data_IF_523411265852
#
_entry.id   IF_523411265852
#
_cell.length_a   1.000
_cell.length_b   1.000
_cell.length_c   1.000
_cell.angle_alpha   90.00
_cell.angle_beta   90.00
_cell.angle_gamma   90.00
#
_symmetry.space_group_name_H-M   'P 1'
#
loop_
_entity.id
_entity.type
_entity.pdbx_description
1 polymer ?
#
# COMPACT_ATOMS: atom_id res chain seq x y z
N UNK A 1 56.32 -4.01 -5.96
CA UNK A 1 57.41 -3.69 -4.75
C UNK A 1 56.70 -3.97 -3.27
N UNK A 2 56.59 -4.52 -2.58
CA UNK A 2 57.83 -5.74 -2.10
C UNK A 2 57.30 -6.57 -0.67
N UNK A 3 57.29 -7.10 -1.19
CA UNK A 3 57.09 -8.74 0.17
C UNK A 3 57.91 -8.47 1.32
N UNK A 4 57.70 -8.39 2.54
CA UNK A 4 58.72 -8.62 3.94
C UNK A 4 58.35 -9.78 4.56
N UNK A 5 59.34 -10.53 4.37
CA UNK A 5 60.16 -12.09 4.75
C UNK A 5 59.77 -12.11 6.43
N UNK A 6 59.90 -13.27 6.60
CA UNK A 6 59.85 -13.78 7.92
C UNK A 6 61.60 -13.86 8.71
N UNK A 7 61.74 -13.98 10.03
CA UNK A 7 62.97 -14.99 10.23
C UNK A 7 62.49 -15.88 11.34
N UNK A 8 63.10 -16.84 11.56
CA UNK A 8 62.88 -18.25 12.82
C UNK A 8 64.17 -18.26 12.90
N UNK A 9 64.21 -18.34 14.40
CA UNK A 9 65.41 -18.68 15.27
C UNK A 9 65.85 -19.83 15.00
N UNK A 10 67.25 -20.31 15.42
CA UNK A 10 68.39 -21.29 15.03
C UNK A 10 68.44 -22.26 16.65
N UNK A 11 69.01 -23.31 16.36
CA UNK A 11 69.75 -24.04 18.06
C UNK A 11 70.43 -23.97 18.61
N UNK A 12 70.58 -24.05 19.49
CA UNK A 12 71.88 -23.86 20.81
C UNK A 12 72.56 -25.40 20.68
N UNK A 13 73.65 -25.35 20.96
CA UNK A 13 74.70 -26.85 21.21
C UNK A 13 75.38 -26.83 22.30
N UNK A 14 75.20 -27.92 23.30
CA UNK A 14 76.19 -27.67 24.16
C UNK A 14 76.83 -29.06 24.78
N UNK A 15 77.62 -30.60 24.74
CA UNK A 15 79.11 -30.22 25.23
C UNK A 15 78.70 -31.08 26.54
N UNK A 16 79.18 -32.16 26.04
CA UNK A 16 80.75 -32.95 26.10
C UNK A 16 81.23 -33.08 27.42
N UNK A 17 81.04 -34.44 28.18
CA UNK A 17 81.52 -34.76 29.34
C UNK A 17 82.33 -36.49 28.97
N UNK A 18 83.48 -36.34 28.29
CA UNK A 18 84.33 -37.62 28.16
C UNK A 18 85.44 -38.08 29.65
N UNK A 19 84.84 -39.51 30.19
CA UNK A 19 85.45 -40.06 30.96
C UNK A 19 86.32 -41.32 30.79
N UNK A 20 87.42 -41.56 30.77
CA UNK A 20 88.59 -43.03 30.40
C UNK A 20 87.53 -43.89 31.03
N UNK A 21 87.40 -44.92 30.43
CA UNK A 21 87.39 -46.38 30.91
C UNK A 21 88.86 -47.15 30.86
N UNK A 22 89.49 -47.46 31.48
CA UNK A 22 90.50 -48.51 31.55
C UNK A 22 90.17 -49.57 30.65
N UNK A 23 91.73 -49.65 30.34
CA UNK A 23 91.33 -50.72 29.36
C UNK A 23 91.68 -52.63 30.00
N UNK A 24 91.01 -52.55 31.53
CA UNK A 24 91.47 -54.06 31.93
C UNK A 24 89.64 -54.54 31.60
N UNK A 25 88.68 -53.83 31.55
CA UNK A 25 87.30 -54.54 31.08
C UNK A 25 86.78 -55.19 30.33
N UNK A 26 87.44 -54.78 29.21
CA UNK A 26 87.51 -55.47 28.21
C UNK A 26 87.81 -57.16 27.83
N UNK A 27 88.21 -57.93 28.66
CA UNK A 27 88.61 -59.01 28.65
C UNK A 27 88.27 -60.01 29.57
N UNK A 28 87.37 -59.67 30.43
CA UNK A 28 86.64 -61.14 31.32
C UNK A 28 85.22 -61.15 30.91
N UNK A 29 84.46 -59.60 30.21
CA UNK A 29 82.88 -59.86 29.42
C UNK A 29 82.86 -60.45 28.19
N UNK A 30 83.51 -61.18 27.49
CA UNK A 30 83.20 -62.01 26.23
C UNK A 30 82.97 -62.93 26.82
N UNK A 31 82.96 -64.05 27.63
CA UNK A 31 82.60 -65.30 27.32
C UNK A 31 81.33 -65.70 28.23
N UNK A 32 80.69 -64.54 28.76
CA UNK A 32 79.07 -64.43 29.26
C UNK A 32 78.33 -64.44 28.31
N UNK A 33 78.62 -63.47 27.52
CA UNK A 33 77.85 -62.53 26.51
C UNK A 33 77.17 -63.91 25.48
N UNK A 34 78.22 -64.81 25.16
CA UNK A 34 78.14 -65.38 24.11
C UNK A 34 76.79 -66.67 24.33
N UNK A 35 76.63 -67.06 25.74
CA UNK A 35 75.96 -67.92 26.43
C UNK A 35 74.50 -67.67 26.07
N UNK A 36 74.69 -66.07 26.74
CA UNK A 36 73.23 -65.67 26.57
C UNK A 36 72.53 -65.20 25.40
N UNK A 37 72.97 -65.40 24.55
CA UNK A 37 72.97 -64.91 23.23
C UNK A 37 72.45 -66.55 22.34
N UNK A 38 73.13 -67.29 23.18
CA UNK A 38 72.62 -69.14 22.20
C UNK A 38 71.36 -69.19 23.15
N UNK A 39 71.20 -68.89 24.38
CA UNK A 39 70.23 -69.53 24.99
C UNK A 39 68.76 -68.73 24.44
N UNK A 40 68.94 -67.81 23.93
CA UNK A 40 67.89 -66.56 23.74
C UNK A 40 67.17 -67.31 22.15
N UNK A 41 68.06 -67.58 21.43
CA UNK A 41 68.06 -67.90 19.98
C UNK A 41 67.09 -68.59 20.01
N UNK A 42 67.28 -69.88 21.16
CA UNK A 42 66.81 -71.78 21.15
C UNK A 42 65.23 -71.46 21.09
N UNK A 43 64.88 -70.37 22.49
CA UNK A 43 63.59 -70.23 22.94
C UNK A 43 62.51 -69.35 21.73
N UNK A 44 63.35 -68.81 21.12
CA UNK A 44 62.39 -68.07 19.51
C UNK A 44 62.55 -68.73 18.88
N UNK A 45 62.91 -69.67 18.42
CA UNK A 45 62.45 -70.57 17.40
C UNK A 45 61.69 -71.91 17.69
N UNK A 46 61.78 -72.14 19.22
CA UNK A 46 60.81 -73.00 19.49
C UNK A 46 59.55 -72.19 19.43
N UNK A 47 59.17 -71.21 20.12
CA UNK A 47 58.12 -70.67 19.80
C UNK A 47 57.14 -70.03 18.66
N UNK A 48 58.13 -69.74 17.52
CA UNK A 48 57.72 -69.38 16.67
C UNK A 48 57.22 -70.86 15.40
N UNK A 49 57.65 -71.96 15.96
CA UNK A 49 57.66 -73.61 15.32
C UNK A 49 55.67 -73.61 16.26
N UNK A 50 55.71 -73.36 17.50
CA UNK A 50 54.57 -73.44 18.17
C UNK A 50 53.26 -72.98 17.66
N UNK A 51 53.55 -71.06 16.93
CA UNK A 51 52.63 -70.56 16.66
C UNK A 51 52.19 -70.77 14.80
N UNK A 52 53.18 -71.27 13.92
CA UNK A 52 52.87 -71.77 12.84
C UNK A 52 52.13 -72.96 12.80
N UNK A 53 52.21 -73.75 13.71
CA UNK A 53 51.43 -75.20 13.93
C UNK A 53 50.38 -74.61 14.19
N UNK A 54 49.83 -74.01 14.77
CA UNK A 54 48.32 -73.67 15.44
C UNK A 54 47.50 -72.26 14.51
N UNK A 55 48.03 -72.14 13.20
CA UNK A 55 47.40 -71.47 12.55
C UNK A 55 46.24 -71.73 11.85
N UNK A 56 45.25 -71.68 12.19
CA UNK A 56 43.70 -72.43 11.13
C UNK A 56 43.41 -71.07 10.86
N UNK A 57 43.15 -70.68 9.40
CA UNK A 57 42.77 -69.42 8.87
C UNK A 57 41.23 -69.38 9.49
N UNK A 58 40.89 -68.25 9.38
CA UNK A 58 39.59 -68.18 9.15
C UNK A 58 38.63 -68.62 7.82
N UNK A 59 37.53 -69.01 8.34
CA UNK A 59 36.48 -69.19 6.63
C UNK A 59 36.12 -67.46 6.59
N UNK A 60 36.12 -67.57 5.39
CA UNK A 60 35.94 -66.03 4.78
C UNK A 60 34.10 -65.77 5.27
N UNK A 61 34.20 -64.93 5.42
CA UNK A 61 32.73 -63.69 6.08
C UNK A 61 31.67 -64.16 4.30
N UNK A 62 30.42 -64.37 5.18
CA UNK A 62 29.55 -64.61 4.12
C UNK A 62 29.28 -62.86 3.37
N UNK A 63 29.78 -62.66 2.03
CA UNK A 63 29.46 -61.01 1.26
C UNK A 63 27.63 -61.12 1.33
N UNK A 64 27.51 -60.34 1.98
CA UNK A 64 26.20 -60.06 1.55
C UNK A 64 25.98 -59.88 0.11
N UNK A 65 24.52 -60.20 -0.80
CA UNK A 65 24.48 -59.81 -2.26
C UNK A 65 24.60 -58.30 -2.54
N UNK A 66 25.55 -58.25 -3.56
CA UNK A 66 25.63 -56.80 -4.17
C UNK A 66 24.18 -55.82 -3.81
N UNK A 67 24.05 -54.93 -3.39
CA UNK A 67 23.24 -54.35 -3.30
C UNK A 67 22.86 -52.89 -3.93
N UNK A 68 22.19 -52.79 -5.29
CA UNK A 68 22.13 -52.16 -6.31
C UNK A 68 21.76 -50.39 -5.60
N UNK A 69 21.30 -50.28 -4.52
CA UNK A 69 20.77 -49.34 -4.34
C UNK A 69 22.18 -48.68 -2.66
N UNK A 70 22.68 -49.23 -2.63
CA UNK A 70 23.20 -49.04 -1.46
C UNK A 70 24.68 -47.94 -2.08
N UNK A 71 24.44 -47.06 -1.07
CA UNK A 71 25.17 -45.94 -1.20
C UNK A 71 24.89 -44.98 -2.28
N UNK A 72 24.00 -45.29 -3.13
CA UNK A 72 23.69 -44.72 -4.17
C UNK A 72 22.95 -43.52 -4.20
N UNK A 73 22.88 -42.32 -4.32
CA UNK A 73 22.73 -41.44 -4.24
C UNK A 73 21.76 -40.93 -5.30
N UNK A 74 20.43 -40.31 -5.67
CA UNK A 74 19.66 -39.88 -6.27
C UNK A 74 19.28 -38.67 -6.39
N UNK A 75 19.58 -37.55 -7.31
CA UNK A 75 19.17 -36.63 -7.20
C UNK A 75 17.88 -36.22 -6.86
N UNK A 76 17.67 -34.69 -7.22
CA UNK A 76 16.37 -33.66 -7.59
C UNK A 76 15.42 -34.65 -7.01
N UNK A 77 15.42 -34.88 -5.59
CA UNK A 77 14.20 -36.43 -5.09
C UNK A 77 13.90 -37.43 -5.73
N UNK A 78 14.93 -38.22 -6.54
CA UNK A 78 14.54 -39.48 -6.81
C UNK A 78 14.55 -40.36 -5.72
N UNK A 79 13.79 -41.42 -5.70
CA UNK A 79 14.44 -42.19 -5.17
C UNK A 79 14.97 -43.80 -5.66
N UNK A 80 16.33 -44.22 -5.16
CA UNK A 80 16.67 -45.58 -5.64
C UNK A 80 15.56 -46.98 -5.22
N UNK A 81 15.62 -47.09 -6.53
CA UNK A 81 14.80 -48.67 -6.83
C UNK A 81 15.42 -49.79 -7.27
N UNK A 82 15.27 -51.33 -6.62
CA UNK A 82 16.58 -52.41 -7.24
C UNK A 82 15.53 -52.66 -8.25
N UNK A 83 16.33 -53.13 -9.15
CA UNK A 83 15.80 -53.31 -10.52
C UNK A 83 15.10 -54.76 -9.82
N UNK A 84 14.35 -55.28 -10.24
CA UNK A 84 13.18 -57.25 -10.30
C UNK A 84 13.89 -57.94 -10.99
N UNK A 85 14.88 -58.34 -11.16
CA UNK A 85 15.73 -59.57 -11.47
C UNK A 85 16.70 -59.04 -11.58
N UNK A 86 17.64 -58.16 -11.05
CA UNK A 86 18.88 -58.15 -10.69
C UNK A 86 19.15 -57.40 -9.15
N UNK A 87 19.08 -57.44 -8.39
CA UNK A 87 19.12 -56.61 -6.40
C UNK A 87 20.10 -55.99 -6.60
N UNK A 88 21.81 -56.46 -7.74
CA UNK A 88 22.75 -55.90 -7.90
C UNK A 88 22.70 -54.34 -8.69
N UNK A 89 21.85 -54.31 -8.94
CA UNK A 89 21.19 -52.95 -10.07
C UNK A 89 20.18 -52.28 -9.31
N UNK A 90 20.60 -51.07 -9.23
CA UNK A 90 19.30 -49.97 -8.24
C UNK A 90 19.90 -49.11 -9.52
N UNK A 91 18.36 -48.57 -9.99
CA UNK A 91 17.92 -47.59 -10.46
C UNK A 91 17.26 -46.15 -10.04
N UNK A 92 17.53 -45.02 -10.44
CA UNK A 92 16.69 -43.34 -9.35
C UNK A 92 16.02 -43.64 -10.25
N UNK A 93 14.56 -43.71 -9.69
CA UNK A 93 12.86 -43.40 -10.26
C UNK A 93 12.51 -42.39 -9.65
N UNK A 94 11.75 -41.28 -10.46
CA UNK A 94 11.08 -40.45 -9.65
C UNK A 94 9.67 -41.27 -9.50
N UNK A 95 9.70 -41.04 -8.28
CA UNK A 95 8.41 -42.05 -7.47
C UNK A 95 7.02 -41.13 -7.80
N UNK A 96 5.81 -42.08 -8.31
CA UNK A 96 4.37 -41.64 -8.55
C UNK A 96 4.06 -41.00 -7.36
N UNK A 97 4.20 -39.90 -6.55
CA UNK A 97 3.93 -39.13 -5.44
C UNK A 97 2.71 -38.41 -5.50
N UNK A 98 1.45 -39.41 -5.06
CA UNK A 98 0.15 -38.71 -4.94
C UNK A 98 0.42 -37.16 -4.13
N UNK A 99 0.34 -36.26 -4.38
CA UNK A 99 0.59 -34.84 -4.14
C UNK A 99 -1.17 -34.27 -3.37
N UNK A 100 -1.26 -33.78 -2.35
CA UNK A 100 -2.55 -33.44 -1.53
C UNK A 100 -2.90 -32.12 -2.36
N UNK A 101 -4.62 -32.41 -3.12
CA UNK A 101 -5.12 -30.99 -3.41
C UNK A 101 -4.92 -30.10 -2.64
N UNK A 102 -4.20 -29.59 -1.56
CA UNK A 102 -4.21 -28.40 -0.86
C UNK A 102 -3.77 -27.30 -1.99
N UNK A 103 -4.30 -26.12 -2.09
CA UNK A 103 -4.41 -25.22 -2.93
C UNK A 103 -3.26 -23.92 -2.25
N UNK A 104 -1.58 -24.15 -2.33
CA UNK A 104 -0.76 -23.77 -0.93
C UNK A 104 0.08 -23.05 -2.09
N UNK A 105 0.41 -22.06 -2.82
CA UNK A 105 0.69 -21.50 -4.58
C UNK A 105 2.28 -21.44 -3.75
N UNK A 106 3.52 -21.99 -4.89
CA UNK A 106 4.97 -21.70 -4.48
C UNK A 106 5.27 -21.07 -5.68
N UNK A 107 6.33 -20.31 -5.46
CA UNK A 107 7.09 -19.63 -6.43
C UNK A 107 8.76 -20.48 -6.98
N UNK A 108 8.98 -21.37 -7.75
CA UNK A 108 10.06 -22.08 -8.49
C UNK A 108 11.29 -20.71 -8.66
N UNK A 109 12.46 -21.25 -8.21
CA UNK A 109 13.40 -20.69 -8.59
C UNK A 109 13.75 -20.78 -10.60
N UNK A 110 12.85 -21.42 -11.18
CA UNK A 110 12.66 -21.43 -12.39
C UNK A 110 11.45 -20.05 -12.96
N UNK A 111 11.13 -19.62 -12.29
CA UNK A 111 10.30 -18.58 -12.06
C UNK A 111 8.87 -19.45 -12.85
N UNK A 112 8.40 -20.56 -12.79
CA UNK A 112 7.11 -20.98 -12.48
C UNK A 112 6.32 -21.23 -11.40
N UNK A 113 5.22 -21.02 -11.39
CA UNK A 113 4.40 -21.22 -10.04
C UNK A 113 3.61 -22.74 -9.98
N UNK A 114 3.90 -23.47 -9.05
CA UNK A 114 3.27 -24.77 -8.60
C UNK A 114 1.81 -24.67 -7.65
N UNK A 115 1.06 -25.51 -7.52
CA UNK A 115 0.30 -25.61 -7.01
C UNK A 115 0.49 -25.34 -5.42
N UNK A 116 1.36 -26.34 -5.19
CA UNK A 116 1.66 -26.71 -3.66
C UNK A 116 3.34 -27.00 -3.76
N UNK A 117 4.55 -27.34 -2.93
CA UNK A 117 5.58 -27.40 -2.57
C UNK A 117 6.10 -29.06 -3.26
N UNK A 118 4.75 -29.76 -2.82
CA UNK A 118 5.00 -31.38 -3.15
C UNK A 118 4.94 -31.28 -4.95
N UNK A 119 4.17 -30.44 -5.41
CA UNK A 119 4.03 -30.28 -7.09
C UNK A 119 5.26 -29.94 -7.46
N UNK A 120 5.72 -28.87 -6.83
CA UNK A 120 7.59 -28.71 -7.12
C UNK A 120 8.40 -29.72 -6.85
N UNK A 121 8.25 -30.19 -5.93
CA UNK A 121 8.92 -31.33 -5.67
C UNK A 121 9.28 -32.48 -6.47
N UNK A 122 7.90 -32.82 -7.11
CA UNK A 122 7.56 -33.93 -8.15
C UNK A 122 7.77 -33.38 -9.60
N UNK A 123 7.30 -32.15 -9.82
CA UNK A 123 8.13 -31.49 -11.24
C UNK A 123 10.18 -31.25 -11.20
N UNK A 124 10.42 -31.10 -9.98
CA UNK A 124 11.68 -31.20 -10.11
C UNK A 124 12.71 -32.46 -9.98
N UNK A 125 11.68 -33.64 -9.90
CA UNK A 125 12.35 -35.22 -10.11
C UNK A 125 12.29 -35.57 -11.28
N UNK A 126 10.56 -34.92 -11.76
CA UNK A 126 10.17 -35.22 -13.33
C UNK A 126 11.19 -34.86 -14.49
N UNK A 127 11.63 -33.39 -14.07
CA UNK A 127 12.49 -32.49 -15.07
C UNK A 127 13.80 -32.77 -15.06
N UNK A 128 14.41 -33.57 -13.81
CA UNK A 128 15.34 -33.39 -13.63
C UNK A 128 16.14 -32.26 -13.36
N UNK A 129 15.98 -31.13 -13.01
CA UNK A 129 16.26 -29.60 -12.45
C UNK A 129 16.10 -29.34 -10.93
N UNK A 130 17.24 -28.51 -10.74
CA UNK A 130 17.04 -28.44 -9.20
C UNK A 130 16.60 -27.17 -9.15
N UNK A 131 15.14 -27.13 -8.63
CA UNK A 131 13.90 -25.66 -8.59
C UNK A 131 13.85 -26.06 -7.34
N UNK A 132 14.24 -24.57 -6.63
CA UNK A 132 14.14 -24.26 -5.19
C UNK A 132 12.92 -23.54 -5.29
N UNK A 133 12.19 -23.22 -3.91
CA UNK A 133 11.38 -22.38 -3.35
C UNK A 133 11.76 -20.86 -3.08
N UNK A 134 11.73 -20.32 -4.29
CA UNK A 134 11.74 -18.62 -3.88
C UNK A 134 11.30 -18.12 -3.08
N UNK A 135 9.90 -18.29 -3.44
CA UNK A 135 8.96 -17.46 -2.11
C UNK A 135 7.54 -18.04 -2.03
N UNK A 136 7.05 -17.76 -1.48
CA UNK A 136 5.29 -18.57 -0.88
C UNK A 136 4.47 -17.50 -1.73
N UNK A 137 3.98 -18.44 -2.76
CA UNK A 137 2.37 -17.57 -3.83
C UNK A 137 3.04 -17.73 -5.43
N UNK A 138 2.40 -17.00 -6.11
CA UNK A 138 2.68 -17.73 -7.51
C UNK A 138 3.67 -16.79 -7.97
N UNK A 139 4.43 -16.69 -9.15
CA UNK A 139 5.53 -16.01 -9.50
C UNK A 139 5.27 -14.98 -10.60
N UNK A 140 3.36 -14.88 -10.68
CA UNK A 140 2.91 -13.52 -11.42
C UNK A 140 3.20 -12.33 -10.13
N UNK A 141 4.10 -11.36 -10.19
CA UNK A 141 4.26 -10.33 -9.40
C UNK A 141 2.65 -9.74 -9.77
N UNK A 142 1.82 -9.56 -8.90
CA UNK A 142 0.87 -8.95 -8.52
C UNK A 142 1.42 -7.28 -8.45
N UNK A 143 0.69 -6.73 -9.19
CA UNK A 143 1.33 -4.96 -9.09
C UNK A 143 1.51 -4.34 -7.84
N UNK A 144 2.43 -4.07 -7.10
CA UNK A 144 2.11 -3.99 -5.72
C UNK A 144 1.62 -2.37 -5.38
N UNK A 145 0.97 -1.61 -6.52
CA UNK A 145 0.12 -0.60 -6.31
C UNK A 145 -1.74 -1.05 -6.44
N UNK A 146 -2.02 -2.40 -6.61
CA UNK A 146 -3.00 -2.74 -6.45
C UNK A 146 -4.02 -3.23 -5.51
N UNK A 147 -3.00 -3.34 -4.15
CA UNK A 147 -3.29 -2.85 -2.72
C UNK A 147 -3.23 -1.79 -1.67
N UNK A 148 -2.35 -0.86 -2.58
CA UNK A 148 -2.29 0.60 -2.25
C UNK A 148 -2.78 2.02 -2.32
N UNK A 149 -3.44 2.42 -1.26
CA UNK A 149 -4.21 3.57 -1.62
C UNK A 149 -3.75 4.58 -1.42
N UNK A 150 -3.05 5.70 -2.08
CA UNK A 150 -1.93 6.56 -1.87
C UNK A 150 -3.11 7.86 -1.19
N UNK A 151 -3.20 8.91 -0.52
CA UNK A 151 -3.58 9.90 0.34
C UNK A 151 -3.14 11.14 -0.40
N UNK A 152 -3.75 12.59 -0.41
CA UNK A 152 -3.11 13.98 -0.57
C UNK A 152 -3.41 13.60 -2.11
N UNK A 153 -3.93 13.49 -2.67
CA UNK A 153 -3.59 13.65 -4.38
C UNK A 153 -2.13 12.59 -4.94
N UNK A 154 -1.70 12.09 -3.96
CA UNK A 154 -0.33 11.32 -4.54
C UNK A 154 -0.51 9.98 -5.44
N UNK A 155 0.14 9.53 -6.52
CA UNK A 155 -0.05 8.50 -7.40
C UNK A 155 0.88 7.03 -6.64
N UNK A 156 -0.04 6.53 -7.02
CA UNK A 156 0.44 5.06 -6.54
C UNK A 156 1.94 4.57 -7.80
N UNK A 157 3.31 4.17 -8.13
CA UNK A 157 4.19 3.59 -8.37
C UNK A 157 4.74 2.78 -7.99
N UNK A 158 5.28 1.20 -9.27
CA UNK A 158 6.18 0.65 -8.82
C UNK A 158 7.27 1.50 -8.18
N UNK A 159 8.28 0.68 -7.06
CA UNK A 159 9.39 0.88 -6.89
C UNK A 159 10.88 0.25 -7.84
N UNK A 160 11.57 0.77 -7.62
CA UNK A 160 12.54 0.09 -8.12
C UNK A 160 12.79 -1.43 -8.26
N UNK A 161 12.79 -1.97 -6.96
CA UNK A 161 12.56 -3.40 -6.34
C UNK A 161 11.93 -4.10 -7.29
N UNK A 162 10.53 -3.52 -8.10
CA UNK A 162 9.66 -4.52 -8.52
C UNK A 162 8.75 -5.10 -7.70
N UNK A 163 8.90 -5.01 -6.08
CA UNK A 163 8.39 -5.58 -5.09
C UNK A 163 7.27 -4.90 -4.11
N UNK A 164 7.67 -3.73 -4.31
CA UNK A 164 7.30 -2.22 -2.86
C UNK A 164 6.54 -1.38 -4.14
N UNK A 165 5.24 -0.57 -3.56
CA UNK A 165 4.86 0.66 -3.86
C UNK A 165 5.33 1.67 -3.17
N UNK A 166 5.42 2.79 -4.11
CA UNK A 166 6.01 4.26 -3.17
C UNK A 166 4.27 5.25 -3.82
N UNK A 167 3.74 5.74 -2.71
CA UNK A 167 2.80 7.16 -2.89
C UNK A 167 3.71 8.22 -3.43
N UNK A 168 3.99 8.75 -4.58
CA UNK A 168 4.15 10.04 -4.77
C UNK A 168 3.40 11.45 -5.16
N UNK A 169 4.01 12.65 -5.04
CA UNK A 169 3.25 13.62 -5.72
C UNK A 169 3.41 13.67 -6.67
N UNK A 170 2.55 14.53 -7.99
CA UNK A 170 2.79 15.09 -9.20
C UNK A 170 4.31 16.37 -8.76
N UNK A 171 4.81 16.40 -9.92
CA UNK A 171 6.67 16.80 -9.74
C UNK A 171 6.43 17.93 -10.72
N UNK A 172 5.79 17.98 -11.82
CA UNK A 172 5.14 18.89 -12.50
C UNK A 172 4.09 19.18 -13.53
N UNK A 173 3.08 20.10 -13.68
CA UNK A 173 1.73 19.94 -14.32
C UNK A 173 1.82 21.02 -15.65
N UNK A 174 3.11 21.21 -16.39
CA UNK A 174 3.07 21.65 -17.37
C UNK A 174 2.56 21.15 -18.54
N UNK A 175 3.13 19.99 -18.93
CA UNK A 175 2.01 19.09 -19.96
C UNK A 175 1.05 18.44 -19.69
N UNK A 176 0.19 19.37 -18.68
CA UNK A 176 -1.22 18.75 -18.71
C UNK A 176 -2.45 20.03 -18.52
N UNK A 177 -3.44 19.14 -19.27
CA UNK A 177 -4.46 20.41 -20.32
C UNK A 177 -4.99 21.27 -18.60
N UNK A 178 -4.95 22.81 -18.66
CA UNK A 178 -5.26 23.47 -17.55
C UNK A 178 -6.77 23.84 -17.97
N UNK A 179 -7.34 22.86 -17.02
CA UNK A 179 -8.84 22.77 -17.29
C UNK A 179 -9.16 23.40 -15.66
N UNK A 180 -9.66 24.52 -15.26
CA UNK A 180 -9.85 25.10 -13.97
C UNK A 180 -10.52 23.91 -13.37
N UNK A 181 -10.54 23.52 -11.77
CA UNK A 181 -11.35 22.89 -11.40
C UNK A 181 -11.63 23.63 -9.99
N UNK A 182 -12.52 22.72 -9.61
CA UNK A 182 -12.82 23.09 -8.12
C UNK A 182 -12.37 22.61 -6.77
N UNK A 183 -11.50 22.50 -5.98
CA UNK A 183 -11.48 21.85 -4.86
C UNK A 183 -12.41 21.72 -3.48
N UNK A 184 -12.23 20.94 -2.91
CA UNK A 184 -13.58 20.61 -1.63
C UNK A 184 -12.41 21.84 -0.65
N UNK A 185 -11.65 22.12 -0.80
CA UNK A 185 -11.31 23.35 0.27
C UNK A 185 -11.99 24.47 0.14
N UNK A 186 -12.93 24.84 -1.22
CA UNK A 186 -13.51 25.61 -1.85
C UNK A 186 -12.15 26.55 -2.81
N UNK A 187 -10.82 26.16 -2.93
CA UNK A 187 -10.47 27.22 -4.12
C UNK A 187 -10.16 26.52 -5.48
N UNK A 188 -10.19 27.41 -6.38
CA UNK A 188 -9.63 26.82 -8.25
C UNK A 188 -8.24 26.72 -8.14
N UNK A 189 -8.52 25.80 -8.67
CA UNK A 189 -7.24 24.88 -9.07
C UNK A 189 -7.28 24.88 -10.85
N UNK A 190 -6.14 25.57 -11.26
CA UNK A 190 -5.62 25.42 -12.46
C UNK A 190 -5.97 24.26 -13.62
N UNK A 191 -5.76 22.88 -12.80
CA UNK A 191 -5.91 21.77 -13.37
C UNK A 191 -6.05 20.66 -12.51
N UNK A 192 -6.70 19.63 -12.58
CA UNK A 192 -6.46 18.93 -11.24
C UNK A 192 -5.26 17.97 -11.13
N UNK A 193 -4.30 18.11 -12.10
CA UNK A 193 -2.78 17.66 -11.58
C UNK A 193 -2.41 19.44 -10.34
N UNK A 194 -2.85 20.22 -10.35
CA UNK A 194 -2.28 21.26 -9.83
C UNK A 194 -3.00 20.94 -8.20
N UNK A 195 -4.23 20.73 -7.93
CA UNK A 195 -5.02 20.54 -7.27
C UNK A 195 -4.74 19.10 -6.30
N UNK A 196 -4.41 18.10 -6.97
CA UNK A 196 -3.16 16.74 -6.57
C UNK A 196 -1.47 17.09 -6.05
N UNK A 197 -1.16 17.93 -6.68
CA UNK A 197 0.23 18.53 -6.54
C UNK A 197 0.18 19.43 -4.97
N UNK A 198 -1.12 20.42 -4.86
CA UNK A 198 -0.98 20.80 -3.65
C UNK A 198 -1.56 20.35 -2.92
N UNK A 199 -2.83 19.51 -2.75
CA UNK A 199 -2.79 18.51 -1.87
C UNK A 199 -1.92 17.37 -1.30
N UNK A 200 -0.85 17.17 -1.90
CA UNK A 200 -0.10 15.88 -1.47
C UNK A 200 1.35 16.86 -0.85
N UNK A 201 1.63 18.15 -1.61
CA UNK A 201 2.96 19.07 -0.76
C UNK A 201 2.38 19.38 0.38
N UNK A 202 1.29 19.61 1.15
CA UNK A 202 0.44 20.41 2.30
C UNK A 202 -0.08 19.02 3.04
N UNK A 203 -0.17 18.02 2.57
CA UNK A 203 -0.57 16.61 3.33
C UNK A 203 -2.10 17.10 3.69
N UNK A 204 -3.22 17.99 2.89
CA UNK A 204 -4.21 18.43 3.34
C UNK A 204 -4.82 17.12 1.82
N UNK A 205 -6.25 16.91 2.88
CA UNK A 205 -7.31 16.03 2.05
C UNK A 205 -8.37 16.52 1.39
N UNK A 206 -7.97 17.63 -0.10
CA UNK A 206 -7.55 17.79 -1.04
C UNK A 206 -8.45 17.32 -1.95
N UNK A 207 -9.75 17.41 -2.51
CA UNK A 207 -10.65 16.36 -3.40
C UNK A 207 -11.05 17.39 -4.29
N UNK A 208 -11.28 16.73 -5.83
CA UNK A 208 -11.81 17.32 -6.66
C UNK A 208 -13.46 17.39 -6.59
N UNK A 209 -14.41 18.21 -6.08
CA UNK A 209 -15.27 18.45 -6.07
C UNK A 209 -16.52 18.64 -7.69
N UNK A 210 -15.88 19.52 -8.54
CA UNK A 210 -16.71 19.76 -9.59
C UNK A 210 -15.33 20.28 -10.65
N UNK A 211 -15.62 19.86 -12.08
CA UNK A 211 -14.87 20.69 -13.07
C UNK A 211 -15.31 21.99 -13.20
N UNK A 212 -14.68 23.22 -13.57
CA UNK A 212 -15.12 24.82 -13.17
C UNK A 212 -14.63 25.37 -12.06
N UNK A 213 -14.87 26.55 -11.78
CA UNK A 213 -14.57 27.53 -10.53
C UNK A 213 -15.80 27.12 -9.60
N UNK A 214 -15.42 27.12 -8.25
CA UNK A 214 -15.92 26.76 -7.76
C UNK A 214 -16.98 28.06 -6.85
N UNK A 215 -16.68 29.44 -7.43
CA UNK A 215 -17.69 30.10 -7.15
C UNK A 215 -17.56 31.29 -8.93
N UNK A 216 -18.73 30.59 -10.16
CA UNK A 216 -18.72 30.77 -11.32
C UNK A 216 -19.37 32.01 -11.07
N UNK A 217 -20.40 32.65 -10.02
CA UNK A 217 -20.56 34.22 -9.36
C UNK A 217 -19.91 35.13 -9.29
N UNK A 218 -18.50 34.99 -8.85
CA UNK A 218 -17.44 35.92 -8.51
C UNK A 218 -17.48 37.38 -9.15
N UNK A 219 -17.08 36.78 -10.53
CA UNK A 219 -17.24 38.19 -10.87
C UNK A 219 -18.35 39.04 -11.42
N UNK A 220 -19.05 38.66 -11.11
CA UNK A 220 -20.50 39.50 -11.02
C UNK A 220 -20.72 39.89 -9.68
N UNK A 221 -20.65 39.58 -8.83
CA UNK A 221 -20.70 39.90 -6.71
C UNK A 221 -20.96 41.49 -6.81
N UNK A 222 -19.93 42.27 -7.70
CA UNK A 222 -19.79 43.59 -7.65
C UNK A 222 -20.87 44.34 -8.56
N UNK A 223 -21.44 43.81 -9.20
CA UNK A 223 -22.24 44.43 -10.49
C UNK A 223 -23.87 44.63 -9.91
N UNK A 224 -23.69 45.99 -9.55
CA UNK A 224 -25.17 46.43 -8.89
C UNK A 224 -26.40 45.70 -10.02
N UNK A 225 -26.13 45.83 -10.94
CA UNK A 225 -26.85 45.75 -12.00
C UNK A 225 -26.97 44.09 -12.66
N UNK A 226 -25.99 43.21 -12.08
CA UNK A 226 -26.04 41.83 -12.42
C UNK A 226 -26.15 41.03 -11.19
N UNK A 227 -27.23 40.29 -10.81
CA UNK A 227 -27.35 38.99 -9.79
C UNK A 227 -26.89 37.98 -10.55
N UNK A 228 -26.28 37.13 -10.70
CA UNK A 228 -25.76 35.73 -10.57
C UNK A 228 -26.26 34.65 -10.20
N UNK A 229 -26.87 33.41 -10.59
CA UNK A 229 -27.44 32.24 -9.55
C UNK A 229 -26.47 31.44 -10.95
N UNK A 230 -25.94 30.28 -10.04
CA UNK A 230 -25.50 28.91 -10.88
C UNK A 230 -26.07 28.22 -10.53
N UNK A 231 -26.39 27.07 -11.40
CA UNK A 231 -27.05 25.73 -11.53
C UNK A 231 -26.24 24.50 -12.13
N UNK A 232 -25.52 23.86 -11.10
CA UNK A 232 -24.22 22.80 -11.40
C UNK A 232 -25.15 21.70 -12.22
N UNK A 233 -26.36 21.56 -12.51
CA UNK A 233 -27.21 20.48 -13.14
C UNK A 233 -26.95 20.56 -14.48
N UNK A 234 -27.15 21.67 -15.00
CA UNK A 234 -27.05 22.57 -16.50
C UNK A 234 -25.54 23.05 -16.54
N UNK A 235 -24.43 23.87 -15.45
CA UNK A 235 -23.34 24.25 -15.51
C UNK A 235 -23.58 25.78 -16.52
N UNK A 236 -25.09 26.49 -15.92
CA UNK A 236 -25.28 27.74 -16.24
C UNK A 236 -25.22 28.66 -15.63
N UNK A 237 -24.67 29.75 -15.52
CA UNK A 237 -25.31 31.31 -14.44
C UNK A 237 -26.17 31.67 -15.01
N UNK A 238 -27.31 31.93 -14.42
CA UNK A 238 -28.40 32.85 -14.60
C UNK A 238 -27.97 34.18 -14.14
N UNK A 239 -27.71 35.23 -14.71
CA UNK A 239 -27.94 36.26 -14.58
C UNK A 239 -28.91 37.02 -14.68
N UNK A 240 -29.71 38.34 -13.60
CA UNK A 240 -30.64 38.88 -13.93
C UNK A 240 -30.27 40.36 -14.04
N UNK A 241 -30.75 41.00 -15.56
CA UNK A 241 -30.91 42.43 -15.52
C UNK A 241 -30.80 43.16 -14.44
N UNK A 242 -30.87 44.63 -14.63
CA UNK A 242 -30.49 45.48 -13.70
C UNK A 242 -32.05 45.97 -13.51
N UNK A 243 -32.54 46.70 -12.42
CA UNK A 243 -34.10 46.98 -12.18
C UNK A 243 -34.59 48.07 -13.31
N UNK A 244 -33.88 48.85 -13.72
CA UNK A 244 -33.95 49.47 -15.35
C UNK A 244 -34.74 48.43 -16.24
N UNK A 245 -34.66 47.45 -16.35
CA UNK A 245 -34.72 46.58 -17.51
C UNK A 245 -36.16 45.90 -16.99
N UNK A 246 -36.74 45.99 -15.77
CA UNK A 246 -37.86 45.65 -15.50
C UNK A 246 -39.21 46.66 -16.37
N UNK A 247 -39.97 46.43 -17.43
CA UNK A 247 -41.03 47.53 -17.65
C UNK A 247 -41.37 48.15 -16.73
N UNK A 248 -41.99 49.74 -17.14
CA UNK A 248 -42.34 50.42 -16.41
C UNK A 248 -43.63 49.89 -16.76
N UNK A 249 -44.42 49.96 -15.41
CA UNK A 249 -46.16 49.20 -15.59
C UNK A 249 -46.35 47.60 -15.58
N UNK A 250 -46.09 47.27 -14.26
CA UNK A 250 -47.51 46.10 -14.16
C UNK A 250 -48.20 46.81 -12.88
N UNK A 251 -49.53 46.40 -12.83
CA UNK A 251 -50.33 46.67 -11.25
C UNK A 251 -49.39 46.19 -9.96
N UNK A 252 -49.32 47.37 -8.81
CA UNK A 252 -48.85 46.98 -7.33
C UNK A 252 -49.45 45.80 -7.34
N UNK A 253 -48.55 44.84 -6.55
CA UNK A 253 -48.84 43.53 -5.74
C UNK A 253 -48.09 43.30 -4.72
N UNK A 254 -49.60 42.09 -3.60
CA UNK A 254 -48.70 41.81 -2.46
C UNK A 254 -47.88 40.80 -2.50
N UNK A 255 -47.15 40.43 -2.56
CA UNK A 255 -45.80 39.38 -2.56
C UNK A 255 -45.96 38.64 -1.25
N UNK A 256 -45.36 37.09 -1.50
CA UNK A 256 -45.88 36.33 0.02
C UNK A 256 -45.01 36.97 0.73
N UNK A 257 -44.17 37.47 0.86
CA UNK A 257 -43.39 37.97 1.84
C UNK A 257 -43.76 39.09 2.43
N UNK A 258 -44.76 39.44 2.19
CA UNK A 258 -46.02 40.33 2.96
C UNK A 258 -45.41 41.64 2.69
N UNK A 259 -44.48 41.73 1.30
CA UNK A 259 -44.39 43.20 1.11
C UNK A 259 -45.12 43.81 -0.24
N UNK A 260 -45.22 44.93 -0.42
CA UNK A 260 -45.36 45.60 -1.87
C UNK A 260 -44.39 45.90 -2.56
N UNK A 261 -45.03 45.08 -3.92
CA UNK A 261 -43.77 45.63 -5.00
C UNK A 261 -44.42 46.15 -6.18
N UNK A 262 -44.22 46.91 -7.10
CA UNK A 262 -44.25 47.92 -7.50
C UNK A 262 -44.98 47.33 -9.28
N UNK A 263 -43.69 45.89 -9.27
CA UNK A 263 -43.83 45.10 -10.81
C UNK A 263 -43.50 44.10 -10.13
N UNK A 264 -43.82 42.80 -10.59
CA UNK A 264 -43.35 40.99 -10.36
C UNK A 264 -42.27 41.32 -11.13
N UNK A 265 -41.83 42.25 -12.03
CA UNK A 265 -40.29 41.60 -12.15
C UNK A 265 -39.31 42.12 -10.98
N UNK A 266 -39.82 43.56 -10.22
CA UNK A 266 -38.88 43.61 -9.57
C UNK A 266 -39.53 42.94 -8.01
N UNK A 267 -40.43 41.69 -8.05
CA UNK A 267 -40.57 40.77 -6.97
C UNK A 267 -39.61 39.58 -7.25
N UNK A 268 -39.67 39.23 -8.41
CA UNK A 268 -38.86 37.97 -8.75
C UNK A 268 -37.43 38.48 -8.65
N UNK A 269 -36.69 39.87 -9.03
CA UNK A 269 -35.73 40.10 -9.08
C UNK A 269 -35.30 40.59 -7.56
N UNK A 270 -36.01 40.74 -6.27
CA UNK A 270 -35.89 41.30 -5.06
C UNK A 270 -35.69 39.72 -4.41
N UNK A 271 -36.57 38.67 -5.00
CA UNK A 271 -36.69 36.99 -4.57
C UNK A 271 -34.91 36.81 -4.61
N UNK A 272 -35.02 36.65 -5.45
CA UNK A 272 -33.37 35.83 -6.39
C UNK A 272 -32.72 36.72 -5.56
N UNK A 273 -32.17 37.86 -5.50
CA UNK A 273 -30.99 38.73 -4.57
C UNK A 273 -31.01 38.48 -3.50
N UNK A 274 -32.30 38.53 -2.58
CA UNK A 274 -32.53 37.49 -1.34
C UNK A 274 -32.28 36.18 -0.78
N UNK A 275 -31.87 34.99 -1.97
CA UNK A 275 -32.35 33.56 -2.48
C UNK A 275 -33.60 33.37 -1.98
N UNK A 276 -34.52 34.00 -2.15
CA UNK A 276 -35.81 33.27 -1.93
C UNK A 276 -36.69 32.94 -3.03
N UNK A 277 -37.39 32.14 -3.02
CA UNK A 277 -38.78 32.30 -3.95
C UNK A 277 -39.97 33.19 -3.35
N UNK A 278 -40.19 33.61 -4.55
CA UNK A 278 -41.90 34.87 -3.85
C UNK A 278 -43.03 34.82 -4.66
N UNK A 279 -44.15 34.59 -4.43
CA UNK A 279 -45.12 34.12 -5.00
C UNK A 279 -45.77 35.66 -4.98
N UNK A 280 -46.91 36.04 -5.93
CA UNK A 280 -47.99 37.36 -5.97
C UNK A 280 -48.91 36.47 -5.62
N UNK A 281 -49.13 37.43 -4.12
CA UNK A 281 -50.48 36.72 -3.14
C UNK A 281 -52.11 37.33 -4.20
N UNK A 282 -52.12 38.80 -3.76
CA UNK A 282 -52.99 39.29 -5.00
C UNK A 282 -52.32 40.81 -6.19
N UNK A 283 -53.04 40.99 -6.60
CA UNK A 283 -53.29 42.30 -6.84
C UNK A 283 -53.39 43.44 -6.07
N UNK A 284 -52.72 44.80 -5.91
CA UNK A 284 -52.59 45.91 -5.20
C UNK A 284 -52.09 45.89 -3.85
N UNK A 285 -51.64 46.39 -3.10
CA UNK A 285 -51.02 46.44 -1.90
C UNK A 285 -51.32 45.44 -0.56
N UNK A 286 -50.60 45.22 0.15
CA UNK A 286 -50.76 44.22 1.29
C UNK A 286 -51.81 44.97 2.38
N UNK A 287 -52.62 44.40 2.62
CA UNK A 287 -53.22 44.71 4.33
C UNK A 287 -52.33 44.98 5.63
N UNK A 288 -52.44 45.64 6.05
CA UNK A 288 -51.99 46.18 7.37
C UNK A 288 -51.71 44.54 8.13
N UNK A 289 -52.93 43.82 8.03
CA UNK A 289 -53.06 42.32 8.67
C UNK A 289 -52.13 41.00 7.50
N UNK A 290 -51.52 41.68 6.74
CA UNK A 290 -50.85 41.09 5.77
C UNK A 290 -49.30 41.15 5.71
N UNK A 291 -49.27 42.40 6.76
CA UNK A 291 -47.13 42.44 7.03
C UNK A 291 -46.81 41.62 7.99
N UNK A 292 -45.64 41.72 7.77
CA UNK A 292 -44.82 40.34 8.66
C UNK A 292 -44.23 41.56 9.76
N UNK A 293 -44.65 41.43 11.28
CA UNK A 293 -44.29 42.32 12.18
C UNK A 293 -42.96 41.83 12.76
N UNK A 294 -42.70 40.53 12.91
CA UNK A 294 -41.95 39.90 13.80
C UNK A 294 -40.87 39.38 12.56
N UNK A 295 -40.04 39.74 13.48
CA UNK A 295 -38.20 38.68 12.74
C UNK A 295 -38.67 37.79 13.03
N UNK A 296 -38.73 37.16 11.57
CA UNK A 296 -38.13 35.39 12.05
C UNK A 296 -37.12 34.99 12.62
N UNK A 297 -37.36 34.04 13.42
CA UNK A 297 -35.80 33.76 14.30
C UNK A 297 -35.11 32.09 13.23
N UNK A 298 -33.86 31.92 13.79
CA UNK A 298 -33.09 31.02 12.70
C UNK A 298 -32.97 31.44 11.52
N UNK A 299 -32.81 32.74 10.64
CA UNK A 299 -32.89 32.55 9.01
C UNK A 299 -34.57 32.17 8.45
N UNK A 300 -35.69 32.09 9.38
CA UNK A 300 -36.56 31.48 8.65
C UNK A 300 -36.91 32.82 8.19
N UNK A 301 -38.17 32.53 6.98
CA UNK A 301 -38.51 33.70 6.16
C UNK A 301 -39.98 33.91 6.65
N UNK A 302 -40.25 35.06 6.81
CA UNK A 302 -41.77 35.10 6.77
C UNK A 302 -42.41 35.23 5.54
N UNK A 303 -43.62 34.16 5.82
CA UNK A 303 -44.43 33.92 4.62
C UNK A 303 -46.08 34.39 5.00
N UNK A 304 -46.37 34.86 3.51
CA UNK A 304 -48.16 34.93 3.83
C UNK A 304 -48.82 33.88 3.17
N UNK A 305 -49.59 33.01 4.20
CA UNK A 305 -50.41 32.02 4.11
C UNK A 305 -52.05 31.87 4.33
N UNK A 306 -53.01 32.39 3.27
CA UNK A 306 -54.14 31.71 4.17
C UNK A 306 -54.39 33.18 4.29
N UNK A 307 -53.81 34.42 3.89
CA UNK A 307 -53.84 35.43 4.65
C UNK A 307 -53.51 35.98 6.17
N UNK A 308 -52.53 35.21 6.77
CA UNK A 308 -51.90 35.13 7.80
C UNK A 308 -50.47 35.37 7.26
N UNK A 309 -49.36 35.77 8.00
CA UNK A 309 -48.01 35.38 8.17
C UNK A 309 -47.63 34.38 8.69
N UNK A 310 -46.29 33.85 8.43
CA UNK A 310 -46.17 32.25 9.13
C UNK A 310 -44.46 32.53 8.76
N UNK A 311 -43.40 31.61 9.71
CA UNK A 311 -42.12 31.98 9.41
C UNK A 311 -41.92 30.32 8.83
N UNK A 312 -41.21 30.10 7.78
CA UNK A 312 -41.01 29.00 6.99
C UNK A 312 -40.03 29.25 6.00
N UNK A 313 -38.90 27.79 6.15
CA UNK A 313 -37.72 27.77 5.65
C UNK A 313 -38.02 27.14 4.16
N UNK A 314 -39.56 26.95 3.43
CA UNK A 314 -39.17 26.73 1.77
C UNK A 314 -39.03 27.77 0.93
N UNK A 315 -39.54 29.14 1.41
CA UNK A 315 -38.98 29.99 0.34
C UNK A 315 -37.39 30.41 0.07
N UNK A 316 -36.78 29.71 0.84
CA UNK A 316 -34.94 29.18 0.69
C UNK A 316 -34.34 28.62 -0.70
N UNK A 317 -33.95 29.40 -1.23
CA UNK A 317 -33.81 29.02 -2.19
C UNK A 317 -32.01 29.28 -2.76
N UNK A 318 -31.12 28.24 -2.61
CA UNK A 318 -30.02 28.38 -2.50
C UNK A 318 -29.65 28.21 -4.09
N UNK A 319 -28.22 28.82 -4.84
CA UNK A 319 -27.59 28.32 -5.67
C UNK A 319 -26.51 27.20 -5.56
N UNK A 320 -25.99 26.72 -6.59
CA UNK A 320 -25.06 25.53 -6.59
C UNK A 320 -23.68 25.96 -6.26
N UNK A 321 -23.54 27.26 -6.36
CA UNK A 321 -22.14 27.55 -5.69
C UNK A 321 -21.57 26.86 -5.01
N UNK A 322 -20.10 26.47 -4.70
CA UNK A 322 -19.57 26.18 -3.87
C UNK A 322 -18.71 26.88 -3.05
N UNK A 323 -18.68 27.81 -2.13
CA UNK A 323 -18.05 28.80 -1.71
C UNK A 323 -18.43 28.59 -0.01
N UNK A 324 -17.48 27.24 0.09
CA UNK A 324 -17.87 26.44 1.65
C UNK A 324 -17.71 27.26 2.80
N UNK A 325 -18.54 27.23 4.12
CA UNK A 325 -18.65 27.75 5.17
C UNK A 325 -18.13 26.92 6.52
N UNK A 326 -17.84 27.27 7.15
CA UNK A 326 -17.54 26.55 8.59
C UNK A 326 -18.37 27.37 9.67
N UNK A 327 -19.39 26.22 9.78
CA UNK A 327 -20.56 26.71 10.91
C UNK A 327 -19.76 26.69 12.73
N UNK A 328 -20.52 27.45 13.71
CA UNK A 328 -19.67 27.06 14.97
C UNK A 328 -19.97 25.32 15.51
N UNK A 329 -21.54 24.92 15.26
CA UNK A 329 -21.33 23.67 15.06
C UNK A 329 -20.47 22.56 14.25
N UNK A 330 -19.47 22.92 14.00
CA UNK A 330 -18.05 22.28 13.51
C UNK A 330 -18.79 21.59 11.83
N UNK A 331 -19.84 22.13 10.92
CA UNK A 331 -20.07 21.19 10.16
C UNK A 331 -19.92 22.01 8.98
N UNK A 332 -19.33 21.47 7.69
CA UNK A 332 -19.39 22.35 6.57
C UNK A 332 -20.69 22.84 5.69
N UNK A 333 -20.92 23.38 5.00
CA UNK A 333 -21.61 24.03 4.12
C UNK A 333 -21.16 24.55 3.16
N UNK A 334 -22.05 23.93 1.94
CA UNK A 334 -21.54 24.61 0.60
C UNK A 334 -21.33 25.78 0.55
N UNK A 335 -21.98 26.76 0.88
CA UNK A 335 -22.24 27.94 0.89
C UNK A 335 -23.17 28.91 1.97
N UNK A 336 -22.96 29.87 2.44
CA UNK A 336 -24.00 30.76 3.21
C UNK A 336 -25.44 30.66 3.40
N UNK A 337 -25.97 30.26 1.95
CA UNK A 337 -27.38 30.37 1.83
C UNK A 337 -27.63 29.05 2.56
N UNK A 338 -26.94 27.66 2.70
CA UNK A 338 -27.31 26.51 2.43
C UNK A 338 -26.83 26.00 4.12
N UNK A 339 -25.98 27.45 5.19
CA UNK A 339 -25.87 27.23 6.08
C UNK A 339 -27.17 28.10 7.04
N UNK A 340 -27.83 28.88 6.53
CA UNK A 340 -28.91 29.63 7.03
C UNK A 340 -30.39 29.11 6.63
N UNK A 341 -30.02 28.05 5.56
CA UNK A 341 -31.28 27.36 5.35
C UNK A 341 -31.54 25.66 6.52
N UNK A 342 -30.00 25.63 6.77
CA UNK A 342 -29.94 24.41 7.87
C UNK A 342 -30.05 24.89 9.07
N UNK A 343 -30.15 26.17 9.61
CA UNK A 343 -30.15 27.05 10.79
C UNK A 343 -31.75 27.28 10.99
N UNK A 344 -32.48 27.71 9.72
CA UNK A 344 -33.90 27.56 9.76
C UNK A 344 -34.32 26.20 9.93
N UNK A 345 -34.17 24.93 9.05
CA UNK A 345 -34.67 23.83 9.22
C UNK A 345 -34.20 23.14 11.01
N UNK A 346 -33.39 23.17 11.22
CA UNK A 346 -32.72 22.93 12.61
C UNK A 346 -33.42 23.42 13.82
N UNK A 347 -34.15 24.71 13.45
CA UNK A 347 -34.52 25.46 14.50
C UNK A 347 -32.83 25.85 15.29
N UNK A 348 -31.96 25.94 15.09
CA UNK A 348 -30.61 26.21 15.91
C UNK A 348 -29.87 27.37 15.64
N UNK A 349 -29.37 28.17 16.39
CA UNK A 349 -28.07 29.30 15.51
C UNK A 349 -27.27 28.58 14.87
N UNK A 350 -26.91 28.72 13.77
CA UNK A 350 -25.49 28.08 13.75
C UNK A 350 -24.71 29.58 12.60
N UNK A 351 -23.69 30.34 13.62
CA UNK A 351 -23.00 31.48 12.55
C UNK A 351 -21.87 30.54 11.75
N UNK A 352 -21.53 31.71 11.04
CA UNK A 352 -20.34 31.20 10.52
C UNK A 352 -18.95 31.52 11.02
N UNK A 353 -17.72 30.66 11.53
CA UNK A 353 -16.92 30.42 12.27
C UNK A 353 -15.86 31.02 11.75
N UNK A 354 -15.57 30.31 10.41
CA UNK A 354 -14.31 30.53 9.31
C UNK A 354 -15.28 30.52 7.74
N UNK A 355 -14.84 30.89 6.82
CA UNK A 355 -14.59 31.09 5.09
C UNK A 355 -13.78 29.71 5.27
N UNK A 356 -14.57 29.02 4.15
CA UNK A 356 -13.63 27.85 3.76
C UNK A 356 -14.20 26.08 4.60
N UNK A 357 -14.43 25.13 4.28
CA UNK A 357 -14.54 24.22 5.25
C UNK A 357 -13.97 24.02 6.45
N UNK A 358 -14.52 23.12 7.57
CA UNK A 358 -13.73 22.87 9.02
C UNK A 358 -12.80 21.80 8.06
#
# INVERSE_FOLDING_TARGET
MTSCHYPTPRPERDRMYQHKVSLVVRYFMIPCNICLILLATSTLGFAVLLFLNNYKPPTPPHIPPPDGCRGKLCGFGAVCERDSTDPSKGECVCKKMVCPSVVAPVCGSDSSTYSNECELEKAQCNTQRRIKVMRKGSCALKDPCSEVTCSYGSTCIQSSDGRSAKCMCPLSCENVPKVTVCGSDGLDYASECALNMKACSTNKNIRLQHIGSCDPCRMNRNSLNVLCAYNAQTQKTKTLSPPSACPPGSEPLCASDGRNYNTECLMERTALQKERQLKKVHSGPCKKQEECQEECKFSAVCLLEHGRARCSCEPIRCDDTYTPVCGDDGHTYPNDCERRRAECLTQTTIRSKQQGPC
#
